data_IF_532514624882
#
_entry.id   IF_532514624882
#
_cell.length_a   1.000
_cell.length_b   1.000
_cell.length_c   1.000
_cell.angle_alpha   90.00
_cell.angle_beta   90.00
_cell.angle_gamma   90.00
#
_symmetry.space_group_name_H-M   'P 1'
#
loop_
_entity.id
_entity.type
_entity.pdbx_description
1 polymer ?
#
# COMPACT_ATOMS: atom_id res chain seq x y z
N UNK A 1 -15.52 18.92 9.43
CA UNK A 1 -15.81 19.09 7.98
C UNK A 1 -17.18 19.80 7.58
N UNK A 2 -18.11 20.15 8.07
CA UNK A 2 -19.37 20.47 7.88
C UNK A 2 -19.17 21.65 8.56
N UNK A 3 -18.50 22.20 9.45
CA UNK A 3 -18.64 23.65 10.15
C UNK A 3 -17.25 24.73 9.49
N UNK A 4 -16.44 23.58 8.82
CA UNK A 4 -15.08 24.45 8.26
C UNK A 4 -14.66 23.79 6.61
N UNK A 5 -14.91 24.31 6.02
CA UNK A 5 -15.02 24.20 4.42
C UNK A 5 -13.24 23.95 4.26
N UNK A 6 -12.38 24.73 4.87
CA UNK A 6 -10.70 24.37 4.67
C UNK A 6 -10.42 22.82 5.05
N UNK A 7 -10.89 22.88 5.90
CA UNK A 7 -10.89 21.40 6.48
C UNK A 7 -11.06 20.12 5.47
N UNK A 8 -11.98 20.32 4.25
CA UNK A 8 -11.47 19.47 3.42
C UNK A 8 -10.19 18.88 2.95
N UNK A 9 -9.62 20.02 2.39
CA UNK A 9 -8.40 19.57 1.82
C UNK A 9 -7.26 18.88 2.93
N UNK A 10 -6.75 18.70 3.85
CA UNK A 10 -6.37 18.00 5.11
C UNK A 10 -7.03 17.59 6.63
N UNK A 11 -7.95 16.75 6.40
CA UNK A 11 -8.88 16.64 7.66
C UNK A 11 -8.66 16.28 8.38
N UNK A 12 -7.31 15.33 8.24
CA UNK A 12 -6.64 14.89 9.55
C UNK A 12 -5.97 16.17 10.49
N UNK A 13 -5.45 16.94 10.33
CA UNK A 13 -4.61 17.92 10.53
C UNK A 13 -5.65 18.84 11.15
N UNK A 14 -6.41 19.15 10.58
CA UNK A 14 -7.21 20.41 10.68
C UNK A 14 -8.38 20.07 11.65
N UNK A 15 -8.73 18.90 12.17
CA UNK A 15 -9.79 18.37 12.73
C UNK A 15 -9.76 18.93 14.25
N UNK A 16 -8.41 18.77 14.88
CA UNK A 16 -8.17 19.28 16.13
C UNK A 16 -7.91 20.70 16.11
N UNK A 17 -7.46 21.05 17.80
CA UNK A 17 -7.33 22.67 17.92
C UNK A 17 -6.01 23.01 17.45
N UNK A 18 -5.65 24.24 16.74
CA UNK A 18 -4.55 24.59 16.87
C UNK A 18 -3.19 24.43 17.09
N UNK A 19 -3.30 24.09 18.53
CA UNK A 19 -2.32 23.77 19.21
C UNK A 19 -1.93 22.03 19.20
N UNK A 20 -2.50 21.50 18.75
CA UNK A 20 -2.52 19.87 18.42
C UNK A 20 -1.74 19.56 17.25
N UNK A 21 -1.98 20.48 16.20
CA UNK A 21 -1.19 19.85 15.06
C UNK A 21 0.11 19.96 14.81
N UNK A 22 0.88 20.83 16.13
CA UNK A 22 2.50 20.10 15.49
C UNK A 22 2.84 18.92 16.59
N UNK A 23 1.75 18.71 17.13
CA UNK A 23 2.14 17.30 17.98
C UNK A 23 1.63 16.23 16.74
N UNK A 24 0.21 16.36 16.58
CA UNK A 24 0.06 15.62 15.84
C UNK A 24 0.79 15.16 14.01
N UNK A 25 1.27 16.12 13.79
CA UNK A 25 2.74 16.24 12.58
C UNK A 25 4.05 15.39 13.10
N UNK A 26 4.31 15.46 14.51
CA UNK A 26 5.46 14.88 14.77
C UNK A 26 5.25 13.33 15.20
N UNK A 27 3.62 12.90 15.56
CA UNK A 27 3.47 11.69 16.22
C UNK A 27 3.03 10.71 14.74
N UNK A 28 2.38 11.32 13.62
CA UNK A 28 2.25 11.27 12.31
C UNK A 28 3.82 10.85 11.71
N UNK A 29 4.97 11.74 11.89
CA UNK A 29 6.13 11.34 11.14
C UNK A 29 7.29 10.11 11.62
N UNK A 30 6.88 9.88 13.31
CA UNK A 30 7.23 8.80 14.01
C UNK A 30 6.26 7.66 13.38
N UNK A 31 5.77 7.81 13.47
CA UNK A 31 4.41 6.72 12.98
C UNK A 31 4.80 6.20 11.11
N UNK A 32 5.02 7.04 10.37
CA UNK A 32 5.27 7.00 9.39
C UNK A 32 6.57 6.11 9.30
N UNK A 33 7.89 6.34 10.37
CA UNK A 33 9.17 5.93 9.89
C UNK A 33 8.47 4.57 10.61
N UNK A 34 7.60 4.41 11.44
CA UNK A 34 7.66 2.67 12.68
C UNK A 34 7.31 2.32 11.18
N UNK A 35 5.88 2.62 10.46
CA UNK A 35 5.42 1.86 9.23
C UNK A 35 6.77 1.35 8.03
N UNK A 36 7.12 2.20 7.88
CA UNK A 36 8.05 1.82 6.69
C UNK A 36 9.22 1.08 6.90
N UNK A 37 9.38 0.95 8.53
CA UNK A 37 10.26 -0.11 9.05
C UNK A 37 10.02 -1.41 8.93
N UNK A 38 8.59 -1.50 9.30
CA UNK A 38 8.02 -2.50 9.04
C UNK A 38 7.67 -3.14 7.87
N UNK A 39 7.50 -2.38 6.76
CA UNK A 39 7.04 -2.65 5.43
C UNK A 39 8.60 -3.28 4.80
N UNK A 40 9.78 -2.98 5.56
CA UNK A 40 11.12 -3.23 4.94
C UNK A 40 10.96 -4.85 5.31
N UNK A 41 10.51 -4.91 6.85
CA UNK A 41 11.09 -6.16 7.15
C UNK A 41 10.62 -7.22 6.62
N UNK A 42 8.95 -6.60 6.68
CA UNK A 42 8.16 -8.05 5.69
C UNK A 42 8.73 -8.21 4.34
N UNK A 43 8.92 -7.06 3.52
CA UNK A 43 9.86 -7.67 2.25
C UNK A 43 10.66 -8.67 2.40
N UNK A 44 11.41 -7.94 3.15
CA UNK A 44 13.03 -9.25 3.63
C UNK A 44 12.29 -10.51 3.60
N UNK A 45 11.17 -10.79 4.94
CA UNK A 45 10.73 -11.27 5.28
C UNK A 45 9.97 -13.00 3.67
N UNK A 46 9.25 -12.07 2.99
CA UNK A 46 9.05 -12.38 1.75
C UNK A 46 9.40 -12.89 0.82
N UNK A 47 10.37 -11.87 0.68
CA UNK A 47 12.01 -12.79 -0.45
C UNK A 47 12.54 -13.32 0.24
N UNK A 48 12.54 -14.15 1.33
CA UNK A 48 13.35 -15.22 2.00
C UNK A 48 12.55 -16.33 1.62
N UNK A 49 11.37 -15.83 2.02
CA UNK A 49 10.29 -17.52 1.46
C UNK A 49 10.21 -17.85 0.26
N UNK A 50 9.75 -16.68 -0.92
CA UNK A 50 10.03 -17.04 -2.09
C UNK A 50 11.32 -17.77 -2.64
N UNK A 51 13.12 -17.25 -2.23
CA UNK A 51 13.80 -17.80 -2.29
C UNK A 51 13.69 -19.69 -1.67
N UNK A 52 13.20 -19.88 -1.06
CA UNK A 52 13.03 -21.03 0.17
C UNK A 52 12.17 -21.94 -1.22
N UNK A 53 11.31 -20.81 -1.57
CA UNK A 53 10.32 -22.15 -2.68
C UNK A 53 10.82 -21.74 -4.07
N UNK A 54 11.79 -21.33 -3.68
CA UNK A 54 12.60 -21.46 -6.08
C UNK A 54 11.92 -20.46 -6.44
N UNK A 55 11.26 -19.55 -6.33
CA UNK A 55 10.80 -18.45 -6.78
C UNK A 55 11.43 -17.15 -6.95
N UNK A 56 12.37 -16.90 -6.48
CA UNK A 56 13.61 -15.92 -6.49
C UNK A 56 15.01 -16.27 -6.60
N UNK A 57 15.92 -15.78 -7.11
CA UNK A 57 17.03 -15.82 -7.23
C UNK A 57 18.01 -16.44 -5.71
N UNK A 58 19.10 -17.30 -5.18
CA UNK A 58 20.01 -17.24 -3.95
C UNK A 58 20.27 -15.78 -3.83
N UNK A 59 20.06 -14.72 -3.06
CA UNK A 59 20.14 -13.65 -2.69
C UNK A 59 21.26 -14.12 -1.15
N UNK A 60 22.34 -13.14 -1.22
CA UNK A 60 22.87 -13.05 0.09
C UNK A 60 22.21 -12.27 1.45
N UNK A 61 22.40 -13.43 2.05
CA UNK A 61 20.96 -13.27 3.67
C UNK A 61 22.11 -12.91 4.49
N UNK A 62 21.92 -11.40 5.32
CA UNK A 62 22.57 -11.33 6.13
C UNK A 62 22.38 -11.15 7.65
N UNK A 63 22.86 -11.69 8.56
CA UNK A 63 21.90 -11.83 10.10
C UNK A 63 22.46 -10.74 10.60
N UNK A 64 21.53 -9.83 11.68
CA UNK A 64 21.73 -8.75 12.21
C UNK A 64 22.08 -8.95 13.48
N UNK A 65 21.67 -10.29 14.36
CA UNK A 65 21.52 -10.46 15.43
C UNK A 65 21.86 -11.61 15.34
N UNK A 66 22.34 -12.17 16.45
CA UNK A 66 23.11 -13.39 17.11
C UNK A 66 21.76 -14.15 17.78
N UNK A 67 21.41 -13.92 18.40
CA UNK A 67 20.15 -14.03 19.34
C UNK A 67 18.72 -14.29 19.34
N UNK A 68 18.53 -13.65 17.96
CA UNK A 68 17.28 -13.39 17.05
C UNK A 68 17.16 -14.01 15.85
N UNK A 69 16.68 -15.37 15.45
CA UNK A 69 16.82 -15.68 13.84
C UNK A 69 15.83 -15.11 13.23
N UNK A 70 14.86 -14.34 13.44
CA UNK A 70 13.73 -13.29 12.80
C UNK A 70 14.24 -12.02 11.97
N UNK A 71 15.35 -11.63 12.43
CA UNK A 71 16.54 -10.48 11.86
C UNK A 71 17.06 -10.56 10.86
N UNK A 72 16.54 -10.19 9.20
CA UNK A 72 17.29 -10.45 8.59
C UNK A 72 17.38 -9.33 7.60
N UNK A 73 18.59 -9.55 7.01
CA UNK A 73 18.86 -7.79 5.94
C UNK A 73 19.45 -8.47 4.73
N UNK A 74 18.52 -8.09 3.98
CA UNK A 74 19.05 -8.84 2.41
C UNK A 74 18.97 -7.06 1.07
N UNK A 75 20.84 -6.96 0.97
CA UNK A 75 21.27 -5.79 0.50
C UNK A 75 20.78 -5.61 -0.77
N UNK A 76 20.22 -6.37 -1.65
CA UNK A 76 19.71 -6.21 -3.00
C UNK A 76 17.92 -5.80 -2.61
N UNK A 77 17.28 -6.49 -2.17
CA UNK A 77 15.84 -6.00 -1.77
C UNK A 77 15.76 -4.89 -1.54
N UNK A 78 16.93 -4.70 -0.26
CA UNK A 78 17.11 -3.00 -0.15
C UNK A 78 17.49 -1.94 -0.71
N UNK A 79 18.42 -2.31 -1.92
CA UNK A 79 18.44 -1.27 -3.41
C UNK A 79 17.30 -1.19 -3.82
N UNK A 80 16.56 -2.22 -4.22
CA UNK A 80 15.22 -2.56 -5.43
C UNK A 80 14.64 -1.60 -4.27
N UNK A 81 14.04 -1.93 -3.14
CA UNK A 81 13.10 -0.59 -2.57
C UNK A 81 13.63 0.64 -2.56
N UNK A 82 14.48 1.08 -2.46
CA UNK A 82 15.00 2.20 -2.55
C UNK A 82 14.95 3.27 -3.80
N UNK A 83 14.95 2.30 -4.83
CA UNK A 83 15.22 2.85 -5.97
C UNK A 83 13.77 2.97 -6.15
N UNK A 84 13.27 2.01 -6.25
CA UNK A 84 11.78 2.13 -6.46
C UNK A 84 11.10 2.80 -5.47
N UNK A 85 11.29 3.18 -4.28
CA UNK A 85 10.66 4.35 -3.71
C UNK A 85 11.31 5.96 -4.14
N UNK A 86 12.64 5.85 -4.72
CA UNK A 86 12.75 7.39 -5.23
C UNK A 86 12.48 7.48 -6.51
N UNK A 87 11.83 6.09 -7.92
CA UNK A 87 11.58 6.39 -8.43
C UNK A 87 9.92 7.01 -8.66
N UNK A 88 9.42 6.34 -7.68
CA UNK A 88 7.97 6.33 -7.31
C UNK A 88 7.70 7.96 -6.77
N UNK A 89 8.58 8.45 -5.84
CA UNK A 89 8.90 9.62 -5.11
C UNK A 89 8.91 10.82 -6.51
N UNK A 90 9.95 10.76 -7.36
CA UNK A 90 10.17 11.50 -8.44
C UNK A 90 9.15 11.34 -9.77
N UNK A 91 8.03 10.42 -9.86
CA UNK A 91 7.52 10.17 -10.98
C UNK A 91 5.93 11.02 -10.56
N UNK A 92 5.25 10.54 -9.09
CA UNK A 92 4.63 11.08 -9.11
C UNK A 92 4.12 12.84 -8.39
N UNK A 93 5.44 13.14 -7.90
CA UNK A 93 5.32 14.38 -7.38
C UNK A 93 4.81 15.29 -6.13
N UNK A 94 3.23 14.64 -5.89
CA UNK A 94 2.08 14.78 -5.17
C UNK A 94 1.89 13.57 -4.61
N UNK A 95 1.63 14.34 -3.23
CA UNK A 95 0.81 12.78 -2.22
C UNK A 95 -0.56 12.48 -2.64
N UNK A 96 -1.34 13.21 -3.16
CA UNK A 96 -2.45 12.57 -3.92
C UNK A 96 -2.14 11.64 -4.47
N UNK A 97 -1.38 12.27 -6.01
CA UNK A 97 -1.10 11.04 -6.92
C UNK A 97 -0.95 9.47 -6.29
N UNK A 98 0.41 9.83 -5.16
CA UNK A 98 0.92 8.87 -4.45
C UNK A 98 0.02 7.88 -4.02
N UNK A 99 -1.05 8.35 -3.08
CA UNK A 99 -1.84 7.73 -2.37
C UNK A 99 -3.13 7.52 -2.91
N UNK A 100 -3.74 7.56 -4.12
CA UNK A 100 -4.22 7.16 -5.36
C UNK A 100 -3.96 5.73 -5.95
N UNK A 101 -2.31 6.00 -6.00
CA UNK A 101 -1.32 4.51 -6.44
C UNK A 101 -1.16 3.45 -5.94
N UNK A 102 -1.25 4.33 -4.84
CA UNK A 102 -1.04 3.13 -3.12
C UNK A 102 -2.63 2.39 -2.97
N UNK A 103 -3.91 3.25 -3.38
CA UNK A 103 -5.19 2.55 -3.10
C UNK A 103 -5.23 1.52 -4.17
N UNK A 104 -4.95 1.61 -5.63
CA UNK A 104 -5.00 0.48 -6.27
C UNK A 104 -4.55 -1.06 -5.57
N UNK A 105 -2.59 -0.18 -5.79
CA UNK A 105 -2.08 -1.39 -5.41
C UNK A 105 -2.53 -2.78 -4.00
N UNK A 106 -3.16 -2.14 -3.01
CA UNK A 106 -3.58 -2.33 -2.02
C UNK A 106 -4.90 -3.06 -2.37
N UNK A 107 -6.05 -2.46 -2.80
CA UNK A 107 -7.37 -2.89 -3.17
C UNK A 107 -6.53 -4.10 -4.13
N UNK A 108 -5.72 -3.91 -5.06
CA UNK A 108 -5.54 -4.85 -5.69
C UNK A 108 -5.26 -6.19 -5.43
N UNK A 109 -4.18 -6.21 -4.23
CA UNK A 109 -3.76 -7.06 -3.40
C UNK A 109 -4.65 -7.98 -2.74
N UNK A 110 -5.99 -6.76 -2.11
CA UNK A 110 -7.35 -7.55 -1.16
C UNK A 110 -7.89 -8.78 -2.65
N UNK A 111 -7.98 -8.20 -3.94
CA UNK A 111 -8.63 -8.64 -4.61
C UNK A 111 -8.19 -10.66 -5.05
N UNK A 112 -6.51 -10.10 -5.02
CA UNK A 112 -5.97 -11.41 -5.43
C UNK A 112 -5.85 -12.05 -4.20
N UNK A 113 -5.94 -11.62 -2.67
CA UNK A 113 -6.19 -12.47 -1.41
C UNK A 113 -7.21 -13.64 -1.09
N UNK A 114 -8.39 -12.81 -1.91
CA UNK A 114 -9.74 -13.25 -1.86
C UNK A 114 -9.83 -14.71 -2.68
N UNK A 115 -9.09 -14.44 -3.63
CA UNK A 115 -8.98 -15.78 -4.71
C UNK A 115 -8.67 -16.51 -3.97
N UNK A 116 -6.55 -16.17 -3.52
CA UNK A 116 -6.50 -17.49 -3.05
C UNK A 116 -6.92 -18.36 -1.63
N UNK A 117 -7.64 -17.19 -1.18
CA UNK A 117 -8.05 -17.84 0.33
C UNK A 117 -9.19 -18.45 -0.18
N UNK A 118 -10.44 -18.53 -1.11
CA UNK A 118 -11.50 -18.70 -1.33
C UNK A 118 -10.57 -20.54 -1.56
N UNK A 119 -9.71 -20.37 -2.29
CA UNK A 119 -8.65 -22.01 -3.06
C UNK A 119 -8.57 -22.62 -1.83
N UNK A 120 -7.86 -21.79 -0.80
CA UNK A 120 -7.53 -22.44 0.29
C UNK A 120 -8.51 -23.05 1.45
N UNK A 121 -9.67 -22.35 1.17
CA UNK A 121 -10.55 -22.86 2.21
C UNK A 121 -11.08 -24.19 1.89
N UNK A 122 -11.47 -23.89 0.79
CA UNK A 122 -12.05 -24.95 -0.26
C UNK A 122 -11.18 -26.36 -0.61
N UNK A 123 -10.06 -26.20 -0.92
CA UNK A 123 -9.05 -27.40 -0.87
C UNK A 123 -8.61 -27.82 0.81
N UNK A 124 -7.95 -27.19 1.49
CA UNK A 124 -7.61 -27.31 2.80
C UNK A 124 -8.42 -27.32 4.34
N UNK A 125 -9.58 -26.40 4.03
CA UNK A 125 -10.40 -26.50 5.46
C UNK A 125 -11.59 -27.37 5.05
N UNK A 126 -11.52 -28.20 3.77
CA UNK A 126 -12.85 -28.58 3.26
C UNK A 126 -14.31 -27.82 3.31
N UNK A 127 -14.16 -26.74 2.87
CA UNK A 127 -15.27 -26.05 2.45
C UNK A 127 -15.99 -26.58 1.48
N UNK A 128 -17.56 -26.37 1.30
CA UNK A 128 -18.32 -26.34 0.16
C UNK A 128 -18.48 -25.24 -0.65
N UNK A 129 -18.15 -25.46 -2.34
CA UNK A 129 -18.17 -25.13 -3.01
C UNK A 129 -18.74 -23.42 -2.80
N UNK A 130 -19.42 -23.58 -2.36
CA UNK A 130 -20.94 -22.31 -2.30
C UNK A 130 -20.79 -21.16 -1.02
N UNK A 131 -20.84 -22.18 0.09
CA UNK A 131 -20.25 -21.52 1.24
C UNK A 131 -18.70 -20.33 0.96
N UNK A 132 -17.58 -21.38 0.06
CA UNK A 132 -16.22 -20.32 -0.39
C UNK A 132 -16.53 -19.45 -1.10
N UNK A 133 -17.68 -19.92 -2.24
CA UNK A 133 -17.64 -18.50 -3.10
C UNK A 133 -18.90 -17.76 -2.70
N UNK A 134 -19.69 -17.88 -1.66
CA UNK A 134 -20.46 -16.50 -1.09
C UNK A 134 -19.35 -16.27 -0.30
N UNK A 135 -18.82 -16.34 0.38
CA UNK A 135 -18.51 -15.73 1.49
C UNK A 135 -17.16 -14.80 0.83
N UNK A 136 -16.18 -15.46 0.12
CA UNK A 136 -14.87 -14.87 -0.37
C UNK A 136 -15.15 -14.43 -1.68
N UNK A 137 -16.56 -14.45 -2.67
CA UNK A 137 -17.25 -13.94 -3.37
C UNK A 137 -17.88 -12.36 -2.86
N UNK A 138 -18.05 -12.72 -1.60
CA UNK A 138 -18.57 -11.11 -1.11
C UNK A 138 -17.81 -10.24 -1.02
N UNK A 139 -16.46 -10.56 -0.25
CA UNK A 139 -15.30 -9.95 0.17
C UNK A 139 -14.89 -9.42 -1.30
N UNK A 140 -14.65 -10.36 -2.24
CA UNK A 140 -14.21 -9.62 -3.68
C UNK A 140 -14.77 -8.58 -4.36
N UNK A 141 -16.50 -8.64 -4.26
CA UNK A 141 -17.30 -7.52 -4.80
C UNK A 141 -16.81 -6.08 -4.37
N UNK A 142 -17.22 -6.54 -2.84
CA UNK A 142 -16.75 -5.06 -2.24
C UNK A 142 -15.55 -4.80 -2.44
N UNK A 143 -14.21 -5.20 -2.19
CA UNK A 143 -13.01 -5.18 -2.36
C UNK A 143 -12.84 -4.71 -4.25
N UNK A 144 -13.52 -5.16 -5.14
CA UNK A 144 -13.87 -4.97 -6.87
C UNK A 144 -14.46 -3.25 -6.91
N UNK A 145 -15.52 -3.00 -5.52
CA UNK A 145 -16.24 -1.72 -6.37
C UNK A 145 -15.19 -0.48 -5.20
N UNK A 146 -14.12 -1.07 -4.49
CA UNK A 146 -13.10 -0.12 -3.78
C UNK A 146 -12.22 0.50 -5.27
N UNK A 147 -11.64 -1.02 -5.17
CA UNK A 147 -10.49 -1.07 -6.46
C UNK A 147 -11.34 -0.44 -7.77
N UNK A 148 -12.17 -0.61 -8.66
CA UNK A 148 -12.53 0.23 -9.20
C UNK A 148 -12.87 1.92 -9.21
N UNK A 149 -13.25 2.08 -8.02
CA UNK A 149 -13.09 4.06 -7.18
C UNK A 149 -11.67 4.23 -7.54
N UNK A 150 -11.04 3.58 -6.51
CA UNK A 150 -9.28 3.94 -6.96
C UNK A 150 -8.72 4.25 -8.69
N UNK A 151 -9.10 3.09 -9.48
CA UNK A 151 -8.92 3.42 -10.75
C UNK A 151 -9.16 4.16 -11.30
N UNK A 152 -10.49 4.49 -11.27
CA UNK A 152 -11.63 5.66 -12.11
C UNK A 152 -11.00 7.18 -11.55
N UNK A 153 -10.46 7.15 -10.02
CA UNK A 153 -9.84 8.76 -9.79
C UNK A 153 -8.00 8.97 -10.49
N UNK A 154 -7.19 7.71 -10.37
CA UNK A 154 -6.25 7.65 -11.33
C UNK A 154 -6.55 8.12 -12.71
N UNK A 155 -7.67 7.56 -13.06
CA UNK A 155 -7.67 8.64 -15.03
C UNK A 155 -7.94 9.99 -14.73
N UNK A 156 -9.07 10.29 -13.58
CA UNK A 156 -9.57 11.23 -13.82
C UNK A 156 -8.53 12.48 -13.41
N UNK A 157 -7.71 11.95 -12.52
CA UNK A 157 -5.71 12.91 -12.88
C UNK A 157 -5.79 12.76 -13.28
N UNK A 158 -4.99 11.82 -14.40
CA UNK A 158 -4.79 12.22 -15.41
C UNK A 158 -5.07 12.52 -16.75
N UNK A 159 -6.63 12.60 -17.24
CA UNK A 159 -6.92 13.57 -17.42
C UNK A 159 -7.11 14.96 -16.95
N UNK A 160 -7.41 15.47 -15.92
CA UNK A 160 -7.02 16.83 -15.41
C UNK A 160 -5.70 17.25 -16.00
N UNK A 161 -4.79 16.63 -15.85
CA UNK A 161 -3.16 17.01 -16.05
C UNK A 161 -3.21 17.14 -17.78
N UNK A 162 -3.55 16.62 -17.97
CA UNK A 162 -3.75 17.15 -19.70
C UNK A 162 -4.52 17.81 -20.25
N UNK A 163 -5.60 18.46 -19.65
CA UNK A 163 -6.65 19.78 -20.15
C UNK A 163 -5.96 20.48 -19.06
N UNK A 164 -4.89 20.79 -18.27
CA UNK A 164 -4.82 21.87 -17.97
C UNK A 164 -3.32 22.54 -18.71
N UNK A 165 -2.60 22.05 -19.57
CA UNK A 165 -1.82 23.13 -20.20
C UNK A 165 -2.44 24.12 -21.17
N UNK A 166 -4.04 24.08 -21.08
CA UNK A 166 -4.15 25.15 -22.02
C UNK A 166 -4.66 26.17 -21.60
N UNK A 167 -4.85 26.32 -20.54
CA UNK A 167 -5.24 27.50 -19.17
C UNK A 167 -4.37 28.77 -18.59
N UNK A 168 -3.16 28.39 -19.04
CA UNK A 168 -2.05 28.95 -18.35
C UNK A 168 -1.35 29.87 -19.56
N UNK A 169 -1.86 29.39 -20.88
CA UNK A 169 -1.48 30.69 -22.01
C UNK A 169 -2.18 31.26 -22.20
N UNK A 170 -3.83 31.97 -21.51
CA UNK A 170 -4.39 32.50 -22.07
C UNK A 170 -4.01 33.67 -20.84
#
# INVERSE_FOLDING_TARGET
VIANPAAVANPFFLLGPDWLRLPLVILATVATVIASQALISGAFSIARQCMQLGFLPRMTVTHTSTTEEGQIFLPQVNTALLIGVLFLVVSFRSSDALASAYGIAVTGTFLCTCVLAAVVFRRQFGWSRTAAIGVWGGFFLVDGVFFLANVLKVLQLSLIHISEPTRQAE
#
